data_IF_238895215943
#
_entry.id   IF_238895215943
#
_cell.length_a   1.000
_cell.length_b   1.000
_cell.length_c   1.000
_cell.angle_alpha   90.00
_cell.angle_beta   90.00
_cell.angle_gamma   90.00
#
_symmetry.space_group_name_H-M   'P 1'
#
loop_
_entity.id
_entity.type
_entity.pdbx_description
1 polymer ?
#
# COMPACT_ATOMS: atom_id res chain seq x y z
N UNK A 1 26.51 -20.32 -53.91
CA UNK A 1 26.00 -19.72 -52.82
C UNK A 1 24.63 -20.04 -52.15
N UNK A 2 23.96 -20.09 -51.20
CA UNK A 2 23.41 -20.62 -50.47
C UNK A 2 23.14 -19.92 -49.23
N UNK A 3 22.29 -18.66 -49.20
CA UNK A 3 22.62 -17.77 -48.02
C UNK A 3 20.99 -18.48 -46.99
N UNK A 4 21.50 -18.36 -45.59
CA UNK A 4 20.39 -18.65 -44.39
C UNK A 4 19.51 -18.43 -44.81
N UNK A 5 18.57 -19.86 -44.09
CA UNK A 5 17.19 -19.89 -43.81
C UNK A 5 16.77 -19.20 -42.86
N UNK A 6 16.31 -17.86 -43.00
CA UNK A 6 16.31 -17.24 -41.28
C UNK A 6 14.82 -17.96 -40.12
N UNK A 7 15.35 -18.76 -39.50
CA UNK A 7 14.62 -19.52 -38.31
C UNK A 7 13.72 -18.86 -37.83
N UNK A 8 12.39 -18.63 -38.54
CA UNK A 8 11.48 -17.74 -37.28
C UNK A 8 10.78 -18.93 -36.87
N UNK A 9 11.48 -19.27 -35.45
CA UNK A 9 10.69 -19.66 -34.89
C UNK A 9 10.88 -18.80 -33.51
N UNK A 10 9.50 -18.37 -33.36
CA UNK A 10 8.88 -17.24 -32.62
C UNK A 10 8.59 -18.37 -31.00
N UNK A 11 9.25 -17.80 -30.25
CA UNK A 11 8.85 -17.91 -28.62
C UNK A 11 9.44 -16.77 -27.70
N UNK A 12 9.50 -15.67 -27.92
CA UNK A 12 9.65 -14.50 -27.28
C UNK A 12 9.00 -14.52 -25.93
N UNK A 13 9.07 -15.10 -25.22
CA UNK A 13 8.44 -15.95 -23.74
C UNK A 13 9.36 -14.42 -23.06
N UNK A 14 8.86 -13.79 -22.31
CA UNK A 14 9.15 -12.44 -21.71
C UNK A 14 8.70 -12.67 -19.73
N UNK A 15 9.45 -13.09 -18.90
CA UNK A 15 9.72 -12.78 -17.68
C UNK A 15 9.78 -11.65 -17.12
N UNK A 16 8.60 -10.74 -16.15
CA UNK A 16 9.06 -9.71 -15.39
C UNK A 16 9.01 -9.76 -14.02
N UNK A 17 9.20 -9.33 -13.06
CA UNK A 17 9.28 -9.86 -11.53
C UNK A 17 8.92 -7.81 -11.21
N UNK A 18 7.90 -7.64 -10.48
CA UNK A 18 6.95 -6.47 -9.98
C UNK A 18 7.68 -6.14 -8.19
N UNK A 19 8.04 -5.73 -7.62
CA UNK A 19 8.28 -5.43 -6.20
C UNK A 19 8.07 -4.23 -6.01
N UNK A 20 6.51 -4.36 -5.03
CA UNK A 20 5.89 -2.93 -4.49
C UNK A 20 5.68 -2.99 -3.19
N UNK A 21 6.27 -1.78 -2.30
CA UNK A 21 6.71 -1.61 -1.23
C UNK A 21 5.27 -0.25 -1.10
N UNK A 22 4.49 -0.57 -0.20
CA UNK A 22 3.86 0.61 0.63
C UNK A 22 3.82 0.70 2.33
N UNK A 23 4.03 2.19 2.40
CA UNK A 23 4.92 2.21 3.44
C UNK A 23 6.00 2.00 3.86
N UNK A 24 7.05 1.68 3.26
CA UNK A 24 8.35 0.90 3.05
C UNK A 24 8.91 1.48 4.65
N UNK A 25 9.14 2.58 4.81
CA UNK A 25 10.11 2.85 6.46
C UNK A 25 8.97 2.59 7.90
N UNK A 26 7.19 2.22 7.69
CA UNK A 26 6.90 1.94 8.62
C UNK A 26 6.41 3.17 9.39
N UNK A 27 6.13 4.15 8.76
CA UNK A 27 5.57 5.53 9.11
C UNK A 27 4.27 5.30 9.42
N UNK A 28 3.81 5.60 11.00
CA UNK A 28 2.37 5.49 11.12
C UNK A 28 1.21 6.74 10.70
N UNK A 29 0.64 6.32 9.90
CA UNK A 29 -0.10 7.63 9.35
C UNK A 29 -1.56 7.50 9.84
N UNK A 30 -1.85 8.21 10.95
CA UNK A 30 -3.32 8.29 11.67
C UNK A 30 -4.44 8.47 10.89
N UNK A 31 -4.93 8.23 10.91
CA UNK A 31 -6.75 8.77 10.92
C UNK A 31 -7.07 9.40 11.16
N UNK A 32 -8.73 10.24 10.93
CA UNK A 32 -9.19 11.00 11.43
C UNK A 32 -9.42 10.72 13.14
N UNK A 33 -9.18 11.61 14.15
CA UNK A 33 -9.48 11.14 14.96
C UNK A 33 -11.18 11.53 15.38
N UNK A 34 -12.03 10.38 15.94
CA UNK A 34 -13.10 10.15 15.64
C UNK A 34 -13.70 11.20 16.74
N UNK A 35 -14.56 12.40 16.52
CA UNK A 35 -14.95 13.39 17.13
C UNK A 35 -14.61 13.64 18.95
N UNK A 36 -14.14 14.81 19.12
CA UNK A 36 -13.90 14.81 20.20
C UNK A 36 -15.04 15.29 21.34
N UNK A 37 -14.77 14.68 22.59
CA UNK A 37 -16.01 14.40 23.43
C UNK A 37 -16.15 15.34 24.62
N UNK A 38 -15.98 16.45 23.89
CA UNK A 38 -16.45 17.59 24.35
C UNK A 38 -17.54 17.85 23.97
N UNK A 39 -18.99 17.71 25.44
CA UNK A 39 -20.19 17.97 24.64
C UNK A 39 -20.68 19.46 24.78
N UNK A 40 -19.82 20.79 25.04
CA UNK A 40 -19.64 21.91 25.11
C UNK A 40 -18.80 22.79 25.48
N UNK A 41 -18.50 24.14 25.40
CA UNK A 41 -17.06 24.87 24.98
C UNK A 41 -16.87 25.35 26.50
N UNK A 42 -17.46 24.98 27.49
CA UNK A 42 -17.37 25.22 28.55
C UNK A 42 -16.62 24.00 29.30
N UNK A 43 -16.60 22.51 28.46
CA UNK A 43 -16.09 21.53 29.21
C UNK A 43 -14.78 21.27 29.83
N UNK A 44 -13.93 21.40 31.15
CA UNK A 44 -12.64 21.17 31.26
C UNK A 44 -12.57 20.03 31.22
N UNK A 45 -13.07 18.81 31.53
CA UNK A 45 -12.31 17.78 31.62
C UNK A 45 -13.76 16.93 30.00
N UNK A 46 -12.68 15.59 29.25
CA UNK A 46 -13.96 15.34 28.46
C UNK A 46 -14.65 14.32 28.91
N UNK A 47 -16.05 14.67 28.71
CA UNK A 47 -17.30 13.99 28.82
C UNK A 47 -17.95 12.45 28.37
N UNK A 48 -16.39 11.94 27.72
CA UNK A 48 -16.67 10.56 26.89
C UNK A 48 -15.50 10.20 27.24
N UNK A 49 -15.69 8.60 27.01
CA UNK A 49 -14.60 7.70 27.36
C UNK A 49 -13.29 7.48 26.70
N UNK A 50 -12.53 8.59 25.28
CA UNK A 50 -12.24 7.88 25.15
C UNK A 50 -11.47 9.50 24.07
N UNK A 51 -10.94 10.40 24.43
CA UNK A 51 -10.07 11.70 23.71
C UNK A 51 -8.83 11.43 23.94
N UNK A 52 -8.37 11.64 22.56
CA UNK A 52 -6.76 10.94 22.30
C UNK A 52 -6.57 10.00 22.26
N UNK A 53 -7.35 8.88 21.89
CA UNK A 53 -7.10 7.78 21.51
C UNK A 53 -7.05 7.59 19.86
N UNK A 54 -6.10 7.35 19.54
CA UNK A 54 -5.95 6.41 18.17
C UNK A 54 -6.41 5.09 17.64
N UNK A 55 -7.52 5.44 17.04
CA UNK A 55 -8.28 4.24 16.67
C UNK A 55 -8.27 3.53 15.38
N UNK A 56 -7.83 4.38 14.76
CA UNK A 56 -7.74 4.12 12.84
C UNK A 56 -6.49 4.38 12.15
N UNK A 57 -5.99 3.88 11.18
CA UNK A 57 -4.87 4.04 9.92
C UNK A 57 -5.63 4.72 9.24
N UNK A 58 -5.09 5.59 8.26
CA UNK A 58 -5.40 6.41 7.56
C UNK A 58 -4.80 5.56 6.17
N UNK A 59 -3.61 5.02 6.37
CA UNK A 59 -3.20 3.61 5.62
C UNK A 59 -2.67 3.01 6.15
N UNK A 60 -2.39 1.56 5.25
CA UNK A 60 -2.10 0.37 6.10
C UNK A 60 -0.59 0.26 6.46
N UNK A 61 -0.29 -0.32 7.32
CA UNK A 61 1.21 -0.46 8.04
C UNK A 61 1.96 -1.09 7.31
N UNK A 62 3.21 -0.95 7.06
CA UNK A 62 3.93 -1.29 5.97
C UNK A 62 3.82 -3.08 5.50
N UNK A 63 3.46 -2.93 3.70
CA UNK A 63 3.58 -3.86 3.21
C UNK A 63 4.01 -4.30 1.91
N UNK A 64 4.92 -5.37 1.55
CA UNK A 64 5.73 -5.67 0.66
C UNK A 64 4.91 -6.64 -0.04
N UNK A 65 4.89 -6.78 -1.55
CA UNK A 65 4.24 -7.64 -2.60
C UNK A 65 5.42 -7.39 -3.68
N UNK A 66 5.15 -9.02 -4.00
CA UNK A 66 6.10 -9.57 -5.72
C UNK A 66 4.98 -10.10 -6.25
N UNK A 67 5.10 -9.97 -7.32
CA UNK A 67 4.51 -10.73 -8.34
C UNK A 67 5.63 -11.05 -10.02
N UNK A 68 5.18 -12.52 -10.25
CA UNK A 68 5.97 -12.43 -11.54
C UNK A 68 4.78 -12.28 -12.41
N UNK A 69 5.45 -11.74 -13.60
CA UNK A 69 4.46 -11.26 -14.76
C UNK A 69 4.92 -12.41 -15.93
N UNK A 70 4.24 -13.20 -16.63
CA UNK A 70 4.65 -14.54 -17.82
C UNK A 70 4.43 -13.82 -18.61
N UNK A 71 4.69 -13.27 -20.24
CA UNK A 71 4.22 -13.35 -21.44
C UNK A 71 4.76 -14.26 -22.18
N UNK A 72 3.85 -15.46 -23.18
CA UNK A 72 4.02 -16.14 -23.61
C UNK A 72 3.67 -15.79 -25.15
#
# INVERSE_FOLDING_TARGET
MKSSRTCHRGEQGRLQFRGEAFNAFNTPQFGRPNLLSYVGPDSLVPDGPRVGEIRSLRNAMRIFQVAPKVYF
#
